data_IF_935059690562
#
_entry.id   IF_935059690562
#
_cell.length_a   1.000
_cell.length_b   1.000
_cell.length_c   1.000
_cell.angle_alpha   90.00
_cell.angle_beta   90.00
_cell.angle_gamma   90.00
#
_symmetry.space_group_name_H-M   'P 1'
#
loop_
_entity.id
_entity.type
_entity.pdbx_description
1 polymer ?
#
# COMPACT_ATOMS: atom_id res chain seq x y z
N UNK A 1 -35.67 -14.60 2.56
CA UNK A 1 -34.28 -15.30 3.25
C UNK A 1 -32.92 -13.85 3.19
N UNK A 2 -32.92 -13.85 4.78
CA UNK A 2 -32.04 -12.81 5.08
C UNK A 2 -30.68 -13.08 5.13
N UNK A 3 -30.30 -12.00 4.55
CA UNK A 3 -28.81 -11.88 4.80
C UNK A 3 -28.15 -11.23 5.71
N UNK A 4 -27.16 -12.36 6.29
CA UNK A 4 -26.66 -12.16 7.46
C UNK A 4 -25.54 -11.42 7.47
N UNK A 5 -25.70 -9.69 7.85
CA UNK A 5 -24.67 -8.89 8.05
C UNK A 5 -23.52 -9.05 8.76
N UNK A 6 -22.10 -10.45 8.33
CA UNK A 6 -21.16 -10.75 9.24
C UNK A 6 -20.24 -9.34 9.38
N UNK A 7 -20.24 -8.81 11.01
CA UNK A 7 -19.84 -7.79 11.50
C UNK A 7 -18.17 -8.09 10.94
N UNK A 8 -17.39 -7.44 10.13
CA UNK A 8 -15.73 -6.89 10.37
C UNK A 8 -15.23 -7.28 11.59
N UNK A 9 -14.57 -9.09 10.98
CA UNK A 9 -13.87 -9.77 12.10
C UNK A 9 -12.23 -8.59 12.64
N UNK A 10 -12.16 -8.24 13.21
CA UNK A 10 -11.38 -7.49 14.23
C UNK A 10 -9.85 -8.32 13.68
N UNK A 11 -9.18 -8.08 13.03
CA UNK A 11 -7.66 -8.52 12.63
C UNK A 11 -6.76 -8.50 14.02
N UNK A 12 -6.80 -9.75 14.67
CA UNK A 12 -6.28 -10.00 15.63
C UNK A 12 -7.04 -11.30 15.92
N UNK A 13 -6.98 -12.45 15.14
CA UNK A 13 -7.72 -13.68 15.67
C UNK A 13 -7.15 -14.95 16.88
N UNK A 14 -7.70 -14.81 17.81
CA UNK A 14 -6.66 -15.72 19.41
C UNK A 14 -6.27 -17.16 18.65
N UNK A 15 -6.84 -17.62 17.56
CA UNK A 15 -6.18 -18.79 17.09
C UNK A 15 -5.11 -18.89 15.95
N UNK A 16 -3.98 -17.87 16.08
CA UNK A 16 -2.76 -17.76 15.42
C UNK A 16 -3.19 -17.56 13.67
N UNK A 17 -4.17 -17.66 13.21
CA UNK A 17 -4.45 -17.38 12.16
C UNK A 17 -4.65 -15.90 11.43
N UNK A 18 -4.35 -15.91 10.29
CA UNK A 18 -4.82 -14.58 9.61
C UNK A 18 -4.89 -14.98 7.82
N UNK A 19 -5.84 -14.20 7.33
CA UNK A 19 -6.44 -14.21 5.37
C UNK A 19 -4.89 -14.11 4.42
N UNK A 20 -4.79 -14.78 4.32
CA UNK A 20 -4.47 -14.78 2.44
C UNK A 20 -4.84 -14.92 1.57
N UNK A 21 -5.55 -13.48 1.08
CA UNK A 21 -6.42 -14.06 -0.03
C UNK A 21 -7.61 -14.37 0.67
N UNK A 22 -8.91 -15.50 -0.06
CA UNK A 22 -9.48 -15.41 0.71
C UNK A 22 -9.16 -16.87 1.35
N UNK A 23 -8.08 -17.25 1.60
CA UNK A 23 -7.58 -18.82 2.41
C UNK A 23 -6.97 -17.97 3.69
N UNK A 24 -7.12 -19.03 4.86
CA UNK A 24 -7.06 -18.90 6.34
C UNK A 24 -5.30 -19.47 6.40
N UNK A 25 -4.63 -19.01 6.64
CA UNK A 25 -3.29 -19.19 6.80
C UNK A 25 -2.42 -19.00 7.97
N UNK A 26 -1.48 -19.79 8.59
CA UNK A 26 -0.76 -19.30 10.11
C UNK A 26 -0.33 -17.58 10.06
N UNK A 27 -0.41 -16.88 11.09
CA UNK A 27 -0.44 -15.78 10.78
C UNK A 27 1.67 -15.76 10.71
N UNK A 28 2.15 -16.63 11.22
CA UNK A 28 3.91 -16.54 10.89
C UNK A 28 3.88 -17.22 9.43
N UNK A 29 3.06 -17.85 8.73
CA UNK A 29 3.50 -18.12 7.07
C UNK A 29 3.40 -16.83 5.96
N UNK A 30 1.51 -15.68 6.52
CA UNK A 30 1.12 -14.72 5.77
C UNK A 30 2.79 -14.07 4.90
N UNK A 31 3.17 -14.05 5.74
CA UNK A 31 4.43 -12.62 5.65
C UNK A 31 5.40 -13.34 4.41
N UNK A 32 5.97 -14.22 4.55
CA UNK A 32 6.40 -15.68 3.50
C UNK A 32 5.97 -15.49 2.20
N UNK A 33 4.39 -15.93 2.46
CA UNK A 33 3.90 -16.16 1.26
C UNK A 33 3.46 -14.94 0.51
N UNK A 34 3.70 -13.83 0.90
CA UNK A 34 3.30 -12.54 0.20
C UNK A 34 4.45 -12.11 -0.35
N UNK A 35 5.85 -12.27 0.30
CA UNK A 35 6.72 -12.61 0.03
C UNK A 35 6.97 -13.13 -1.41
N UNK A 36 6.69 -14.51 -1.22
CA UNK A 36 6.70 -15.67 -2.54
C UNK A 36 5.95 -14.32 -3.88
N UNK A 37 4.75 -14.03 -3.93
CA UNK A 37 4.24 -13.29 -4.74
C UNK A 37 5.04 -12.37 -5.16
N UNK A 38 5.67 -11.68 -4.22
CA UNK A 38 6.13 -10.16 -5.18
C UNK A 38 7.38 -10.49 -5.05
N UNK A 39 7.99 -11.59 -5.24
CA UNK A 39 9.56 -11.85 -5.51
C UNK A 39 9.18 -12.64 -6.99
N UNK A 40 8.16 -13.27 -7.29
CA UNK A 40 7.64 -13.89 -8.48
C UNK A 40 6.95 -13.05 -9.53
N UNK A 41 6.81 -11.79 -9.40
CA UNK A 41 6.21 -10.46 -9.97
C UNK A 41 7.08 -9.57 -10.22
N UNK A 42 8.02 -9.54 -9.19
CA UNK A 42 9.38 -8.41 -9.37
C UNK A 42 9.43 -7.90 -10.49
N UNK A 43 10.25 -8.33 -11.26
CA UNK A 43 10.72 -8.23 -12.61
C UNK A 43 9.63 -7.71 -13.63
N UNK A 44 8.25 -7.74 -13.84
CA UNK A 44 6.86 -7.82 -14.00
C UNK A 44 6.08 -6.97 -13.65
N UNK A 45 6.31 -5.96 -12.50
CA UNK A 45 5.92 -5.55 -11.86
C UNK A 45 4.73 -3.65 -12.14
N UNK A 46 5.41 -3.46 -13.20
CA UNK A 46 4.70 -2.20 -13.70
C UNK A 46 3.82 -2.54 -14.69
N UNK A 47 4.12 -3.92 -15.71
CA UNK A 47 3.60 -4.59 -16.11
C UNK A 47 1.94 -5.00 -15.54
N UNK A 48 2.10 -5.51 -14.40
CA UNK A 48 0.86 -6.10 -13.39
C UNK A 48 0.18 -4.73 -13.23
N UNK A 49 0.86 -4.04 -13.00
CA UNK A 49 0.06 -2.76 -12.47
C UNK A 49 -0.79 -1.99 -13.41
N UNK A 50 0.07 -2.28 -14.76
CA UNK A 50 -0.69 -1.26 -16.36
C UNK A 50 -1.71 -2.43 -16.41
N UNK A 51 -1.72 -3.50 -16.47
CA UNK A 51 -2.80 -4.20 -16.64
C UNK A 51 -4.55 -4.51 -15.76
N UNK A 52 -3.36 -4.39 -14.47
CA UNK A 52 -4.69 -4.07 -12.78
C UNK A 52 -5.44 -2.76 -13.35
N UNK A 53 -4.86 -1.46 -13.69
CA UNK A 53 -5.47 -0.84 -13.92
C UNK A 53 -5.66 0.11 -15.32
N UNK A 54 -5.47 -0.49 -16.25
CA UNK A 54 -5.06 0.29 -17.48
C UNK A 54 -4.39 1.46 -17.41
N UNK A 55 -3.39 1.89 -17.01
CA UNK A 55 -2.36 2.20 -16.77
C UNK A 55 -3.13 3.22 -15.89
N UNK A 56 -4.22 3.89 -15.08
CA UNK A 56 -4.77 4.28 -14.28
C UNK A 56 -4.27 4.91 -13.11
N UNK A 57 -3.09 3.82 -12.74
CA UNK A 57 -2.73 3.87 -11.39
C UNK A 57 -1.32 5.04 -11.75
N UNK A 58 -1.16 5.36 -12.61
CA UNK A 58 -0.26 6.96 -12.58
C UNK A 58 -0.97 7.82 -12.04
N UNK A 59 -2.21 8.02 -12.83
CA UNK A 59 -2.92 8.82 -12.03
C UNK A 59 -2.99 9.27 -10.83
N UNK A 60 -3.33 7.92 -10.18
CA UNK A 60 -4.30 8.34 -8.79
C UNK A 60 -2.70 8.48 -7.90
N UNK A 61 -1.23 7.91 -8.37
CA UNK A 61 0.00 8.30 -7.69
C UNK A 61 0.18 9.23 -7.76
N UNK A 62 -0.05 9.90 -9.22
CA UNK A 62 0.63 11.59 -9.10
C UNK A 62 -0.53 12.74 -8.25
N UNK A 63 -1.42 12.29 -7.88
CA UNK A 63 -2.72 12.49 -7.13
C UNK A 63 -2.46 12.44 -5.57
N UNK A 64 -1.88 11.15 -5.14
CA UNK A 64 -1.32 11.19 -4.01
C UNK A 64 -0.23 11.65 -3.54
N UNK A 65 0.68 11.86 -4.77
CA UNK A 65 2.11 12.83 -4.57
C UNK A 65 1.56 14.14 -4.40
N UNK A 66 0.53 15.20 -5.14
CA UNK A 66 0.33 16.02 -4.89
C UNK A 66 -0.25 16.40 -3.82
N UNK A 67 -1.48 15.24 -3.13
CA UNK A 67 -1.52 15.48 -1.83
C UNK A 67 -0.77 15.76 -0.54
N UNK A 68 0.32 15.02 -0.98
CA UNK A 68 1.21 15.05 0.23
C UNK A 68 1.78 15.85 0.18
N UNK A 69 2.23 16.61 -0.64
CA UNK A 69 2.25 18.11 -0.73
C UNK A 69 3.67 18.09 -0.27
N UNK A 70 4.87 17.21 -0.60
CA UNK A 70 6.37 17.38 0.13
C UNK A 70 6.82 18.58 -0.08
N UNK A 71 7.43 19.16 0.65
CA UNK A 71 8.43 20.48 0.48
C UNK A 71 9.73 20.41 0.78
N UNK A 72 10.45 21.13 -0.30
CA UNK A 72 12.05 21.40 0.37
C UNK A 72 12.13 21.13 1.34
N UNK A 73 13.21 20.16 1.56
CA UNK A 73 13.81 19.75 3.06
C UNK A 73 13.32 19.00 3.93
N UNK A 74 12.06 18.86 3.50
CA UNK A 74 11.41 17.58 4.27
C UNK A 74 11.76 16.11 4.38
N UNK A 75 11.70 14.77 5.51
CA UNK A 75 11.95 13.65 5.75
C UNK A 75 10.83 12.96 4.82
N UNK A 76 10.99 12.43 4.19
CA UNK A 76 10.16 11.12 4.08
C UNK A 76 10.29 9.68 3.73
N UNK A 77 9.33 9.18 4.24
CA UNK A 77 9.55 7.30 4.33
C UNK A 77 8.36 6.95 3.65
N UNK A 78 8.58 5.98 2.24
CA UNK A 78 7.78 5.60 1.62
C UNK A 78 8.16 4.40 2.13
N UNK A 79 6.77 3.66 2.56
CA UNK A 79 6.82 2.41 2.91
C UNK A 79 6.01 1.70 2.13
N UNK A 80 6.56 0.17 1.78
CA UNK A 80 6.74 -0.68 0.74
C UNK A 80 6.17 0.02 -0.12
N UNK A 81 7.11 0.89 -1.03
CA UNK A 81 7.74 1.27 -1.82
C UNK A 81 8.35 0.34 -2.94
N UNK A 82 8.50 -0.93 -3.07
CA UNK A 82 8.47 -1.48 -4.36
C UNK A 82 9.68 -0.88 -5.21
N UNK A 83 9.15 -0.31 -6.78
CA UNK A 83 10.31 0.08 -7.59
C UNK A 83 10.55 1.15 -7.60
N UNK A 84 10.16 1.91 -6.60
CA UNK A 84 10.00 3.71 -5.46
C UNK A 84 9.78 4.43 -6.93
N UNK A 85 8.41 3.88 -7.70
CA UNK A 85 8.15 5.41 -8.15
C UNK A 85 7.61 6.34 -7.52
N UNK A 86 6.75 6.47 -6.63
CA UNK A 86 6.84 7.79 -5.61
C UNK A 86 7.83 8.27 -4.60
N UNK A 87 9.04 7.44 -4.29
CA UNK A 87 10.22 7.66 -4.02
C UNK A 87 10.82 8.26 -4.87
N UNK A 88 10.99 8.53 -6.09
CA UNK A 88 12.07 9.48 -7.04
C UNK A 88 10.92 10.79 -6.92
N UNK A 89 9.88 10.70 -7.66
CA UNK A 89 9.19 12.12 -7.21
C UNK A 89 9.18 12.82 -5.90
N UNK A 90 9.20 12.11 -4.36
CA UNK A 90 8.96 12.64 -3.44
C UNK A 90 10.96 12.98 -3.76
N UNK A 91 12.21 12.33 -3.93
CA UNK A 91 13.31 12.76 -3.56
C UNK A 91 13.12 14.09 -4.95
N UNK A 92 12.56 14.32 -5.57
CA UNK A 92 12.66 15.62 -6.36
C UNK A 92 12.38 16.81 -6.04
N UNK A 93 11.06 16.31 -5.28
CA UNK A 93 9.99 16.98 -3.88
C UNK A 93 11.08 17.93 -3.12
N UNK A 94 11.67 17.05 -1.99
CA UNK A 94 12.46 17.05 -1.11
C UNK A 94 13.51 17.79 -1.41
N UNK A 95 13.92 17.98 -2.48
CA UNK A 95 15.35 18.71 -2.67
C UNK A 95 16.53 18.03 -2.36
N UNK A 96 17.49 18.70 -2.10
CA UNK A 96 18.80 18.50 -1.72
C UNK A 96 19.22 18.44 -0.51
N UNK A 97 18.06 19.08 0.03
CA UNK A 97 17.93 19.97 1.45
C UNK A 97 17.43 18.40 2.58
N UNK A 98 16.08 18.00 1.86
CA UNK A 98 15.58 16.62 1.89
C UNK A 98 16.23 15.58 1.96
N UNK A 99 15.11 14.75 2.54
CA UNK A 99 15.53 13.16 2.89
C UNK A 99 14.48 12.38 2.47
N UNK A 100 14.60 11.06 1.13
CA UNK A 100 13.51 9.79 1.08
C UNK A 100 14.17 9.13 1.27
N UNK A 101 13.37 8.19 2.38
CA UNK A 101 13.77 6.52 2.41
C UNK A 101 12.68 5.79 2.12
N UNK A 102 13.34 4.71 1.06
CA UNK A 102 12.29 3.86 0.52
C UNK A 102 12.94 2.56 1.22
N UNK A 103 11.63 2.25 1.62
CA UNK A 103 11.65 0.69 2.85
C UNK A 103 10.81 -0.10 2.24
N UNK A 104 10.57 -1.73 2.00
CA UNK A 104 10.01 -2.64 2.10
C UNK A 104 10.40 -3.69 2.53
N UNK A 105 9.55 -4.62 2.66
CA UNK A 105 9.98 -6.23 3.42
C UNK A 105 10.23 -7.14 2.44
N UNK A 106 10.26 -6.90 1.02
CA UNK A 106 10.63 -7.82 0.24
C UNK A 106 12.28 -7.06 -0.10
N UNK A 107 13.57 -8.19 -0.03
CA UNK A 107 14.51 -7.17 -0.53
C UNK A 107 14.76 -7.37 -2.08
N UNK A 108 13.98 -8.37 -3.08
CA UNK A 108 13.99 -8.28 -4.32
C UNK A 108 13.38 -7.14 -5.04
N UNK A 109 12.24 -6.04 -4.13
CA UNK A 109 11.64 -5.30 -4.37
C UNK A 109 12.74 -4.22 -4.39
N UNK A 110 13.32 -4.31 -3.06
CA UNK A 110 14.04 -3.18 -2.91
C UNK A 110 15.87 -3.09 -4.29
N UNK A 111 15.98 -4.44 -4.54
CA UNK A 111 16.84 -4.56 -5.79
C UNK A 111 15.73 -4.09 -6.83
N UNK A 112 15.06 -3.88 -7.21
CA UNK A 112 14.43 -3.71 -8.44
C UNK A 112 14.00 -2.17 -8.31
N UNK A 113 13.93 -1.54 -6.88
CA UNK A 113 13.79 -0.29 -6.66
C UNK A 113 15.16 0.28 -6.77
N UNK A 114 16.58 -0.33 -6.64
CA UNK A 114 17.68 0.51 -6.68
C UNK A 114 17.66 0.64 -7.80
N UNK A 115 17.62 -0.61 -8.64
CA UNK A 115 18.00 -0.11 -10.24
C UNK A 115 17.13 0.73 -10.93
N UNK A 116 15.44 0.94 -10.62
CA UNK A 116 14.90 1.84 -11.09
C UNK A 116 15.34 3.25 -11.15
N UNK A 117 15.89 3.39 -9.53
CA UNK A 117 15.82 4.96 -9.26
C UNK A 117 17.35 5.11 -9.88
N UNK A 118 18.26 4.15 -9.89
CA UNK A 118 19.75 4.38 -10.65
C UNK A 118 19.39 4.48 -11.91
N UNK A 119 19.01 4.17 -12.52
CA UNK A 119 18.38 4.14 -14.40
C UNK A 119 17.59 5.31 -14.22
N UNK A 120 17.25 5.75 -13.46
CA UNK A 120 16.46 7.50 -13.71
C UNK A 120 17.50 8.86 -12.94
N UNK A 121 18.56 8.22 -12.76
CA UNK A 121 19.40 9.39 -12.39
C UNK A 121 19.13 9.74 -10.56
N UNK A 122 18.17 9.12 -10.16
CA UNK A 122 18.35 9.14 -9.02
C UNK A 122 18.94 8.48 -7.87
N UNK A 123 20.00 9.22 -7.07
CA UNK A 123 20.55 8.35 -6.41
C UNK A 123 21.04 8.96 -5.09
N UNK A 124 21.50 8.25 -3.89
CA UNK A 124 21.61 8.40 -2.56
C UNK A 124 20.27 8.64 -1.56
N UNK A 125 19.34 7.78 -2.52
CA UNK A 125 18.64 7.57 -1.29
C UNK A 125 18.61 6.08 -0.39
N UNK A 126 18.52 6.17 0.54
CA UNK A 126 18.40 5.02 1.12
C UNK A 126 17.38 4.25 0.98
N UNK A 127 18.09 2.75 1.26
CA UNK A 127 16.90 1.83 1.30
C UNK A 127 17.05 0.56 2.15
N UNK A 128 15.53 0.60 2.90
CA UNK A 128 15.78 -0.25 3.85
C UNK A 128 15.00 -0.81 4.23
N UNK A 129 15.61 -2.63 4.27
CA UNK A 129 14.79 -3.91 4.86
C UNK A 129 13.87 -3.53 6.00
N UNK A 130 12.32 -3.37 5.69
CA UNK A 130 11.75 -3.16 7.05
C UNK A 130 10.53 -3.76 7.07
N UNK A 131 9.83 -4.36 7.94
CA UNK A 131 8.46 -4.57 8.00
C UNK A 131 7.67 -3.55 8.84
N UNK A 132 6.69 -3.00 8.40
CA UNK A 132 5.40 -1.91 8.18
C UNK A 132 5.19 -2.02 9.74
N UNK A 133 4.77 -2.94 10.36
CA UNK A 133 4.53 -3.14 11.81
C UNK A 133 5.56 -2.65 12.40
N UNK A 134 6.55 -3.05 12.57
CA UNK A 134 7.68 -2.48 13.45
C UNK A 134 9.10 -1.63 12.91
N UNK A 135 8.84 -0.03 12.15
CA UNK A 135 9.33 0.42 11.49
C UNK A 135 10.97 0.70 12.35
N UNK A 136 12.20 0.45 11.99
CA UNK A 136 13.45 0.44 12.54
C UNK A 136 13.79 2.07 12.75
N UNK A 137 12.53 2.76 12.87
CA UNK A 137 13.20 4.16 13.11
C UNK A 137 12.98 5.05 14.53
N UNK A 138 13.15 6.16 14.92
CA UNK A 138 13.03 6.66 15.87
C UNK A 138 11.59 7.50 16.02
N UNK A 139 11.23 8.05 16.87
CA UNK A 139 9.86 8.35 17.02
C UNK A 139 10.23 10.11 16.59
N UNK A 140 9.13 10.38 15.76
CA UNK A 140 9.05 11.34 15.36
C UNK A 140 10.56 11.95 14.18
N UNK A 141 10.75 10.75 13.26
CA UNK A 141 11.65 11.04 12.16
C UNK A 141 11.38 11.58 11.35
N UNK A 142 10.21 11.80 10.88
CA UNK A 142 9.53 11.95 9.17
C UNK A 142 8.40 12.83 9.38
N UNK A 143 8.19 13.85 8.33
CA UNK A 143 7.87 14.77 7.91
C UNK A 143 6.31 14.31 7.57
N UNK A 144 6.52 13.50 6.37
CA UNK A 144 5.64 12.38 5.46
C UNK A 144 5.84 11.02 5.56
N UNK A 145 5.26 10.56 5.79
CA UNK A 145 5.24 8.93 5.30
C UNK A 145 3.77 8.86 4.36
N UNK A 146 4.22 7.87 3.51
CA UNK A 146 3.69 7.14 2.59
C UNK A 146 3.72 5.58 2.08
N UNK A 147 2.17 4.78 2.49
CA UNK A 147 2.68 3.58 1.95
C UNK A 147 1.44 3.53 0.20
N UNK A 148 1.90 3.14 -0.10
CA UNK A 148 0.81 3.05 -1.42
C UNK A 148 0.64 1.86 -1.93
N UNK A 149 -0.55 0.98 -2.04
CA UNK A 149 -0.72 -0.41 -2.88
C UNK A 149 -0.15 -1.82 -1.77
N UNK A 150 0.71 -1.26 -0.78
CA UNK A 150 0.86 -2.45 0.03
C UNK A 150 -0.03 -2.68 1.67
N UNK A 151 -1.00 -1.68 2.18
CA UNK A 151 -1.56 -2.02 3.57
C UNK A 151 -2.20 -3.15 3.34
N UNK A 152 -2.70 -3.33 2.34
CA UNK A 152 -3.78 -4.89 1.92
C UNK A 152 -2.72 -5.88 2.24
N UNK A 153 -1.96 -6.15 2.20
CA UNK A 153 -0.53 -7.17 2.05
C UNK A 153 -0.35 -7.13 3.89
N UNK A 154 -0.57 -5.98 4.38
CA UNK A 154 0.51 -6.17 5.85
C UNK A 154 -0.57 -7.27 6.81
N UNK A 155 0.27 -7.73 7.59
CA UNK A 155 -0.57 -9.03 8.57
C UNK A 155 -1.41 -8.13 9.57
N UNK A 156 -0.70 -7.76 10.60
CA UNK A 156 -1.20 -6.67 11.58
C UNK A 156 -1.41 -4.84 11.06
N UNK A 157 -2.26 -4.47 10.36
CA UNK A 157 -2.39 -3.25 9.96
C UNK A 157 -2.05 -2.22 10.96
N UNK A 158 -2.93 -2.83 12.05
CA UNK A 158 -2.93 -1.77 13.40
C UNK A 158 -2.22 -1.55 14.10
N UNK A 159 -1.15 -2.37 14.54
CA UNK A 159 0.40 -2.27 14.45
C UNK A 159 1.19 -1.64 13.29
N UNK A 160 1.31 -1.68 11.80
CA UNK A 160 1.88 -1.12 11.01
C UNK A 160 1.40 0.80 11.11
N UNK A 161 -0.14 0.58 11.16
CA UNK A 161 -0.97 2.06 11.38
C UNK A 161 -0.02 2.97 12.62
N UNK A 162 0.00 2.42 13.64
CA UNK A 162 0.58 2.75 14.94
C UNK A 162 2.21 2.85 14.61
N UNK A 163 2.83 2.18 13.68
CA UNK A 163 4.66 2.22 14.17
C UNK A 163 5.05 3.17 13.08
N UNK A 164 3.62 3.69 12.12
CA UNK A 164 3.74 4.62 10.98
C UNK A 164 3.76 5.80 11.69
N UNK A 165 2.68 5.72 12.32
CA UNK A 165 2.31 7.10 13.66
C UNK A 165 3.23 7.27 14.21
N UNK A 166 3.88 6.60 15.14
CA UNK A 166 5.29 6.68 16.16
C UNK A 166 6.30 7.36 15.17
N UNK A 167 6.53 7.47 13.97
CA UNK A 167 7.90 7.38 13.26
C UNK A 167 7.14 9.19 12.59
N UNK A 168 6.13 9.49 12.89
CA UNK A 168 5.88 10.94 12.28
C UNK A 168 6.41 12.04 13.48
N UNK A 169 6.69 13.17 12.41
CA UNK A 169 7.26 14.29 13.83
C UNK A 169 5.68 15.18 14.55
N UNK A 170 5.04 15.38 15.21
CA UNK A 170 4.14 16.57 15.26
C UNK A 170 4.14 17.34 14.23
N UNK A 171 2.60 17.30 13.82
CA UNK A 171 2.28 18.45 12.63
C UNK A 171 2.35 17.21 10.98
N UNK A 172 3.42 16.32 11.18
CA UNK A 172 3.73 15.57 10.37
C UNK A 172 2.37 14.58 9.62
N UNK A 173 2.44 14.00 8.43
CA UNK A 173 1.17 13.46 7.65
C UNK A 173 1.52 12.06 7.13
N UNK A 174 0.50 11.02 7.51
CA UNK A 174 0.55 9.44 6.65
C UNK A 174 -0.64 9.55 5.75
N UNK A 175 -0.02 9.16 4.26
CA UNK A 175 -0.91 9.05 3.32
C UNK A 175 -0.86 7.60 3.02
N UNK A 176 -2.42 6.95 2.79
CA UNK A 176 -2.60 5.70 2.35
C UNK A 176 -2.91 5.64 1.03
N UNK A 177 -2.38 4.87 -0.26
CA UNK A 177 -3.16 5.35 -1.49
C UNK A 177 -3.28 3.54 -1.53
N UNK A 178 -4.70 3.36 -1.49
CA UNK A 178 -5.06 1.87 -1.74
C UNK A 178 -6.42 1.43 -2.07
N UNK A 179 -6.19 -0.01 -2.55
CA UNK A 179 -7.31 -0.47 -3.48
C UNK A 179 -8.49 -0.02 -2.36
N UNK A 180 -9.84 0.20 -2.84
CA UNK A 180 -11.40 0.33 -2.09
C UNK A 180 -11.91 -0.52 -2.65
N UNK A 181 -13.63 -0.52 -1.95
CA UNK A 181 -14.41 -0.78 -2.66
C UNK A 181 -15.58 -0.32 -3.19
N UNK A 182 -15.72 -0.23 -4.32
CA UNK A 182 -16.68 0.54 -5.26
C UNK A 182 -17.84 1.50 -4.29
N UNK A 183 -18.09 2.70 -5.05
CA UNK A 183 -19.51 3.43 -4.38
C UNK A 183 -21.06 2.78 -4.37
N UNK A 184 -20.54 2.51 -6.21
CA UNK A 184 -21.95 2.45 -6.75
C UNK A 184 -21.83 0.79 -7.23
N UNK A 185 -23.03 -0.01 -6.88
CA UNK A 185 -23.19 -1.34 -6.94
C UNK A 185 -22.60 -1.81 -8.49
N UNK A 186 -23.63 -0.95 -9.25
CA UNK A 186 -23.23 -1.18 -10.59
C UNK A 186 -21.24 -1.46 -10.69
N UNK A 187 -21.25 -0.52 -10.70
CA UNK A 187 -19.08 -0.58 -10.66
C UNK A 187 -18.65 -1.51 -10.33
N UNK A 188 -19.07 -2.10 -8.93
CA UNK A 188 -18.97 -2.85 -8.18
C UNK A 188 -18.57 -4.12 -8.98
N UNK A 189 -20.36 -4.98 -9.55
CA UNK A 189 -20.43 -5.61 -10.43
C UNK A 189 -19.26 -5.88 -11.55
N UNK A 190 -19.20 -5.00 -11.83
CA UNK A 190 -18.49 -4.48 -13.51
C UNK A 190 -16.97 -4.72 -12.74
N UNK A 191 -16.26 -4.07 -11.79
CA UNK A 191 -15.07 -4.41 -11.38
C UNK A 191 -14.92 -5.62 -10.69
N UNK A 192 -15.60 -6.51 -10.06
CA UNK A 192 -15.78 -7.82 -9.67
C UNK A 192 -15.31 -8.83 -10.64
N UNK A 193 -16.39 -8.67 -12.30
CA UNK A 193 -16.30 -9.30 -13.50
C UNK A 193 -14.79 -9.26 -14.08
N UNK A 194 -14.36 -7.90 -13.84
CA UNK A 194 -12.85 -7.69 -14.40
C UNK A 194 -11.82 -8.62 -13.48
N UNK A 195 -11.91 -8.27 -11.97
CA UNK A 195 -10.77 -8.57 -11.42
C UNK A 195 -10.86 -9.94 -11.27
N UNK A 196 -11.84 -10.80 -11.53
CA UNK A 196 -11.71 -12.16 -11.03
C UNK A 196 -11.53 -13.14 -12.18
N UNK A 197 -12.25 -12.72 -13.54
CA UNK A 197 -12.27 -13.62 -14.57
C UNK A 197 -11.10 -12.80 -15.81
N UNK A 198 -10.39 -11.86 -15.21
CA UNK A 198 -10.34 -11.00 -16.69
C UNK A 198 -8.61 -10.81 -16.38
N UNK A 199 -8.75 -10.38 -15.16
CA UNK A 199 -6.92 -10.46 -14.61
C UNK A 199 -6.01 -11.14 -14.57
N UNK A 200 -7.12 -13.19 -13.96
CA UNK A 200 -5.96 -14.01 -14.01
C UNK A 200 -5.51 -14.76 -15.27
N UNK A 201 -6.79 -14.53 -16.50
CA UNK A 201 -6.25 -14.86 -17.51
C UNK A 201 -4.66 -13.95 -18.55
N UNK A 202 -5.44 -12.73 -17.87
CA UNK A 202 -4.36 -11.73 -18.44
C UNK A 202 -2.41 -12.15 -17.66
N UNK A 203 -3.36 -12.53 -16.27
CA UNK A 203 -1.79 -12.88 -15.88
C UNK A 203 -1.69 -14.19 -16.58
N UNK A 204 -1.96 -15.03 -16.88
CA UNK A 204 -1.46 -16.49 -17.27
C UNK A 204 -0.74 -16.09 -18.90
N UNK A 205 -1.22 -15.04 -19.90
CA UNK A 205 -0.82 -14.72 -20.85
C UNK A 205 0.42 -14.14 -20.91
N UNK A 206 0.44 -13.15 -20.03
CA UNK A 206 1.12 -11.91 -20.03
C UNK A 206 2.89 -12.43 -18.82
N UNK A 207 2.13 -13.13 -17.74
CA UNK A 207 3.26 -13.31 -17.17
C UNK A 207 3.11 -14.54 -16.65
N UNK A 208 2.68 -15.53 -17.23
CA UNK A 208 2.57 -17.23 -16.78
C UNK A 208 2.35 -17.46 -14.77
N UNK A 209 1.38 -16.47 -14.42
CA UNK A 209 1.24 -16.52 -12.80
C UNK A 209 -0.17 -16.20 -12.67
N UNK A 210 -0.79 -16.80 -13.10
CA UNK A 210 -2.13 -16.67 -12.56
C UNK A 210 -2.53 -16.67 -11.08
N UNK A 211 -2.16 -17.53 -10.40
CA UNK A 211 -2.05 -17.29 -9.21
C UNK A 211 -1.62 -15.75 -8.18
N UNK A 212 -0.75 -15.59 -8.77
CA UNK A 212 -0.48 -13.92 -7.70
C UNK A 212 -1.22 -12.78 -8.04
N UNK A 213 -1.94 -13.07 -9.67
CA UNK A 213 -2.89 -12.37 -9.91
C UNK A 213 -4.14 -12.38 -8.82
N UNK A 214 -4.51 -13.52 -9.15
CA UNK A 214 -5.39 -14.05 -8.36
C UNK A 214 -5.50 -13.67 -7.09
N UNK A 215 -4.47 -13.91 -6.32
CA UNK A 215 -3.79 -13.71 -4.68
C UNK A 215 -4.22 -12.03 -4.79
N UNK A 216 -3.98 -11.06 -6.03
CA UNK A 216 -3.66 -9.85 -6.05
C UNK A 216 -5.19 -9.33 -5.66
N UNK A 217 -6.27 -10.04 -6.55
CA UNK A 217 -7.57 -9.32 -6.69
C UNK A 217 -8.33 -9.91 -5.35
N UNK A 218 -8.04 -11.14 -4.74
CA UNK A 218 -8.43 -11.55 -3.40
C UNK A 218 -8.20 -10.55 -2.50
N UNK A 219 -6.99 -10.09 -2.31
CA UNK A 219 -6.31 -9.23 -1.31
C UNK A 219 -6.96 -7.91 -1.09
N UNK A 220 -7.23 -7.31 -2.73
CA UNK A 220 -8.00 -5.74 -2.37
C UNK A 220 -9.38 -6.41 -1.88
N UNK A 221 -10.37 -7.28 -1.89
CA UNK A 221 -11.50 -7.65 -1.38
C UNK A 221 -11.46 -7.93 0.41
N UNK A 222 -10.81 -8.48 0.75
CA UNK A 222 -10.28 -8.79 2.22
C UNK A 222 -9.66 -7.34 2.56
N UNK A 223 -9.56 -6.26 2.12
CA UNK A 223 -8.90 -4.85 2.50
C UNK A 223 -9.95 -4.55 2.78
N UNK A 224 -9.66 -3.37 4.45
CA UNK A 224 -11.10 -2.64 4.49
C UNK A 224 -11.64 -1.91 3.81
N UNK A 225 -12.43 -1.58 4.11
CA UNK A 225 -13.42 -0.07 3.11
C UNK A 225 -12.85 0.93 3.81
N UNK A 226 -13.60 2.51 3.38
CA UNK A 226 -12.93 3.82 3.29
C UNK A 226 -13.26 3.98 4.25
N UNK A 227 -14.33 4.09 4.97
CA UNK A 227 -14.38 4.35 6.52
C UNK A 227 -14.07 3.52 7.33
N UNK A 228 -14.04 2.23 7.14
CA UNK A 228 -13.46 1.37 8.17
C UNK A 228 -11.90 1.58 8.49
N UNK A 229 -10.66 1.97 7.16
CA UNK A 229 -9.68 2.24 7.34
C UNK A 229 -9.29 3.69 8.09
N UNK A 230 -10.42 4.50 7.38
CA UNK A 230 -10.49 5.84 8.53
C UNK A 230 -10.17 5.76 9.80
N UNK A 231 -11.21 4.80 10.40
CA UNK A 231 -11.62 4.45 11.51
C UNK A 231 -10.33 3.55 12.66
N UNK A 232 -9.71 2.81 11.83
CA UNK A 232 -8.30 2.21 12.02
C UNK A 232 -7.23 3.46 12.21
N UNK A 233 -7.45 4.24 11.13
CA UNK A 233 -5.90 5.47 11.40
C UNK A 233 -6.29 6.34 12.61
N UNK A 234 -7.69 6.61 12.69
CA UNK A 234 -7.72 7.42 14.11
C UNK A 234 -7.78 6.91 15.21
N UNK A 235 -8.18 5.48 15.14
CA UNK A 235 -7.46 4.42 16.41
C UNK A 235 -6.35 4.52 16.97
N UNK A 236 -5.22 4.73 15.46
CA UNK A 236 -3.64 4.58 15.52
C UNK A 236 -3.19 6.47 16.33
N UNK A 237 -4.67 6.93 16.39
CA UNK A 237 -3.86 8.19 16.76
C UNK A 237 -3.26 9.52 15.93
N UNK A 238 -4.07 8.96 15.06
CA UNK A 238 -4.00 10.13 13.57
C UNK A 238 -4.86 10.38 13.48
N UNK A 239 -5.01 12.29 12.93
CA UNK A 239 -6.13 13.44 13.20
C UNK A 239 -6.55 13.42 12.26
N UNK A 240 -7.97 14.26 11.69
CA UNK A 240 -8.04 15.07 10.91
C UNK A 240 -8.10 14.09 9.46
N UNK A 241 -8.73 12.77 9.83
CA UNK A 241 -8.15 12.08 8.60
C UNK A 241 -9.29 11.85 7.34
N UNK A 242 -8.69 12.19 6.46
CA UNK A 242 -9.79 12.54 5.29
C UNK A 242 -9.70 11.74 4.67
N UNK A 243 -10.47 11.14 3.44
CA UNK A 243 -10.51 10.18 2.47
C UNK A 243 -10.92 11.31 1.12
N UNK A 244 -10.36 10.65 0.27
CA UNK A 244 -9.94 10.90 -1.37
C UNK A 244 -10.27 9.91 -1.67
N UNK A 245 -11.90 9.58 -2.79
CA UNK A 245 -12.08 8.17 -3.15
C UNK A 245 -11.75 8.84 -4.84
N UNK A 246 -11.34 8.20 -5.69
CA UNK A 246 -10.96 7.85 -7.10
C UNK A 246 -11.26 6.80 -7.79
N UNK A 247 -11.74 6.87 -8.90
CA UNK A 247 -12.36 6.05 -10.39
C UNK A 247 -14.04 5.34 -9.54
N UNK A 248 -14.54 5.91 -8.71
CA UNK A 248 -16.04 5.69 -8.44
C UNK A 248 -15.56 4.52 -7.08
N UNK A 249 -14.34 5.38 -6.11
CA UNK A 249 -14.28 4.19 -4.79
C UNK A 249 -13.30 3.36 -5.52
N UNK A 250 -13.03 2.21 -6.49
CA UNK A 250 -12.14 1.61 -6.48
C UNK A 250 -10.92 1.78 -6.05
N UNK A 251 -10.39 2.74 -6.23
CA UNK A 251 -9.04 3.43 -4.82
C UNK A 251 -9.66 4.31 -3.66
N UNK A 252 -8.87 4.76 -3.08
CA UNK A 252 -8.87 6.00 -2.31
C UNK A 252 -7.39 6.47 -2.00
N UNK A 253 -7.33 7.49 -1.73
CA UNK A 253 -6.75 7.70 -0.63
C UNK A 253 -6.77 8.52 0.53
N UNK A 254 -6.42 7.88 1.58
CA UNK A 254 -6.53 8.37 3.07
C UNK A 254 -5.54 9.11 3.50
N UNK A 255 -5.64 10.24 4.35
CA UNK A 255 -4.71 11.51 5.24
C UNK A 255 -4.75 11.51 6.11
N UNK A 256 -4.28 11.19 7.04
CA UNK A 256 -4.03 12.05 8.73
C UNK A 256 -2.68 12.66 8.99
N UNK A 257 -3.12 13.22 10.10
CA UNK A 257 -1.89 14.26 10.55
C UNK A 257 -1.48 13.38 12.44
N UNK A 258 -0.53 13.40 12.34
CA UNK A 258 -0.25 13.29 14.00
C UNK A 258 -0.05 15.01 14.60
N UNK A 259 -0.69 15.73 15.33
CA UNK A 259 -1.02 16.81 15.92
C UNK A 259 -0.10 16.39 17.00
N UNK A 260 0.16 15.80 17.69
CA UNK A 260 1.05 15.50 19.16
C UNK A 260 1.98 14.88 18.84
#
# INVERSE_FOLDING_TARGET
>A
MSSENKPPQKDGNPSGTTHFGFQDVPTAEKQKRVAGVFTSVAGSYDIMNDLMSFGVHRIWKRFAIDLAGVRPGERVLDVAGGTGDLTREFARLAGPRGQVILTDINAAMLGEGRRALADRGVVGVPLVQANAEKLPFAEGSFDCITISFGLRNVTDKDAALRSMKRCLKPGGRLLVLEFSKPQSQLLGKVYDQYSFRLLPLMGQLVARDADSYRYLAESIRMHPDQETLKGMMQTAGLERVQIYNMTGGIVAVHRGFRLE
#
